data_IF_560279483749
#
_entry.id   IF_560279483749
#
_cell.length_a   1.000
_cell.length_b   1.000
_cell.length_c   1.000
_cell.angle_alpha   90.00
_cell.angle_beta   90.00
_cell.angle_gamma   90.00
#
_symmetry.space_group_name_H-M   'P 1'
#
loop_
_entity.id
_entity.type
_entity.pdbx_description
1 polymer ?
#
# COMPACT_ATOMS: atom_id res chain seq x y z
N UNK A 1 -19.87 -10.68 -16.74
CA UNK A 1 -20.13 -10.35 -15.30
C UNK A 1 -18.69 -9.54 -14.63
N UNK A 2 -18.76 -8.26 -13.92
CA UNK A 2 -17.68 -7.82 -13.46
C UNK A 2 -16.90 -8.85 -12.39
N UNK A 3 -15.91 -8.12 -12.36
CA UNK A 3 -14.70 -9.12 -11.55
C UNK A 3 -15.27 -9.74 -10.01
N UNK A 4 -15.83 -8.28 -9.53
CA UNK A 4 -15.93 -7.57 -8.34
C UNK A 4 -17.39 -8.35 -8.00
N UNK A 5 -18.42 -8.34 -9.24
CA UNK A 5 -19.17 -9.20 -8.55
C UNK A 5 -19.35 -10.57 -8.79
N UNK A 6 -18.18 -11.30 -9.04
CA UNK A 6 -18.72 -12.55 -9.20
C UNK A 6 -17.92 -12.77 -7.69
N UNK A 7 -16.60 -11.67 -7.18
CA UNK A 7 -16.12 -11.92 -5.96
C UNK A 7 -17.07 -11.55 -4.77
N UNK A 8 -17.80 -10.73 -4.75
CA UNK A 8 -19.24 -10.38 -4.03
C UNK A 8 -20.14 -11.65 -3.48
N UNK A 9 -20.13 -12.65 -5.10
CA UNK A 9 -20.96 -13.69 -4.73
C UNK A 9 -20.58 -14.66 -4.01
N UNK A 10 -19.35 -15.15 -4.91
CA UNK A 10 -18.53 -16.79 -4.75
C UNK A 10 -17.97 -16.39 -2.81
N UNK A 11 -17.79 -15.24 -2.24
CA UNK A 11 -17.33 -15.21 -0.73
C UNK A 11 -18.23 -14.21 -0.02
N UNK A 12 -19.74 -14.48 -0.32
CA UNK A 12 -20.79 -13.35 0.50
C UNK A 12 -20.09 -12.27 1.57
N UNK A 13 -19.57 -11.45 0.53
CA UNK A 13 -19.00 -10.05 0.57
C UNK A 13 -20.11 -9.20 1.36
N UNK A 14 -19.73 -8.62 2.39
CA UNK A 14 -20.52 -8.12 3.28
C UNK A 14 -20.57 -6.13 2.87
N UNK A 15 -18.78 -6.08 2.40
CA UNK A 15 -18.70 -4.44 2.65
C UNK A 15 -17.56 -4.64 1.24
N UNK A 16 -17.87 -2.94 0.88
CA UNK A 16 -16.57 -2.86 -0.27
C UNK A 16 -15.68 -1.77 0.39
N UNK A 17 -14.40 -1.70 0.22
CA UNK A 17 -13.55 -1.04 0.75
C UNK A 17 -13.36 -0.07 -0.38
N UNK A 18 -13.31 1.38 -0.68
CA UNK A 18 -12.87 2.03 -2.10
C UNK A 18 -11.42 3.04 -1.29
N UNK A 19 -10.46 2.43 -1.88
CA UNK A 19 -9.35 2.76 -1.76
C UNK A 19 -8.35 3.99 -2.60
N UNK A 20 -8.23 5.08 -2.23
CA UNK A 20 -7.37 5.88 -3.36
C UNK A 20 -6.15 6.85 -2.39
N UNK A 21 -5.26 7.17 -3.19
CA UNK A 21 -3.87 7.91 -2.54
C UNK A 21 -3.71 9.00 -2.72
N UNK A 22 -3.42 10.09 -1.70
CA UNK A 22 -3.13 11.33 -2.01
C UNK A 22 -1.94 12.04 -2.45
N UNK A 23 -1.74 13.06 -2.69
CA UNK A 23 -0.53 13.79 -3.10
C UNK A 23 0.82 13.86 -2.34
N UNK A 24 0.21 12.76 -0.89
CA UNK A 24 1.53 12.66 0.19
C UNK A 24 2.06 11.11 0.24
N UNK A 25 0.99 10.95 -0.31
CA UNK A 25 1.31 8.94 -0.65
C UNK A 25 0.26 8.90 0.77
N UNK A 26 -0.42 9.36 1.39
CA UNK A 26 -1.28 8.61 2.65
C UNK A 26 -2.66 7.70 1.45
N UNK A 27 -2.92 6.59 2.00
CA UNK A 27 -3.74 5.88 1.10
C UNK A 27 -4.90 6.42 2.54
N UNK A 28 -5.99 6.77 1.69
CA UNK A 28 -7.37 6.80 2.37
C UNK A 28 -8.68 5.85 2.28
N UNK A 29 -9.56 5.45 2.66
CA UNK A 29 -10.33 4.29 2.34
C UNK A 29 -11.66 4.76 2.53
N UNK A 30 -12.81 4.41 2.36
CA UNK A 30 -14.53 4.98 2.85
C UNK A 30 -15.22 3.29 2.35
N UNK A 31 -15.83 2.90 3.44
CA UNK A 31 -16.42 1.94 3.28
C UNK A 31 -17.80 1.73 2.95
N UNK A 32 -18.56 1.12 2.19
CA UNK A 32 -19.66 0.64 2.09
C UNK A 32 -20.48 -0.78 1.74
N UNK A 33 -21.67 -0.88 1.85
CA UNK A 33 -22.56 -1.98 2.16
C UNK A 33 -22.22 -2.72 0.48
N UNK A 34 -22.12 -4.01 0.53
CA UNK A 34 -21.58 -4.85 -0.63
C UNK A 34 -22.72 -4.68 -1.68
N UNK A 35 -24.13 -4.46 -0.97
CA UNK A 35 -25.23 -4.78 -1.48
C UNK A 35 -25.57 -3.00 -2.92
N UNK A 36 -24.89 -2.06 -2.49
CA UNK A 36 -24.59 -0.73 -3.10
C UNK A 36 -23.70 -0.99 -4.48
N UNK A 37 -22.54 -2.14 -4.24
CA UNK A 37 -21.55 -2.33 -5.89
C UNK A 37 -22.37 -3.23 -6.92
N UNK A 38 -23.79 -3.86 -6.06
CA UNK A 38 -24.52 -4.59 -7.31
C UNK A 38 -25.16 -3.70 -8.26
N UNK A 39 -25.44 -2.39 -8.09
CA UNK A 39 -25.99 -1.67 -8.93
C UNK A 39 -25.40 -1.73 -10.52
N UNK A 40 -26.25 -1.47 -11.21
CA UNK A 40 -25.48 -1.28 -12.90
C UNK A 40 -24.22 -0.06 -12.94
N UNK A 41 -24.40 0.77 -12.54
CA UNK A 41 -23.84 2.06 -12.56
C UNK A 41 -23.00 2.49 -11.96
N UNK A 42 -22.75 1.74 -10.64
CA UNK A 42 -21.94 1.84 -9.65
C UNK A 42 -20.29 2.00 -10.20
N UNK A 43 -19.85 1.11 -11.25
CA UNK A 43 -19.10 1.25 -11.69
C UNK A 43 -18.44 2.62 -12.96
N UNK A 44 -19.70 3.04 -13.39
CA UNK A 44 -19.70 4.36 -14.14
C UNK A 44 -20.37 5.59 -13.58
N UNK A 45 -20.76 5.70 -12.23
CA UNK A 45 -20.87 6.62 -11.44
C UNK A 45 -20.23 6.80 -10.35
N UNK A 46 -19.77 6.14 -10.04
CA UNK A 46 -18.68 5.63 -8.80
C UNK A 46 -19.45 6.30 -7.35
N UNK A 47 -18.76 6.85 -6.07
CA UNK A 47 -19.18 7.33 -5.08
C UNK A 47 -18.76 8.80 -4.49
N UNK A 48 -19.38 9.92 -4.90
CA UNK A 48 -19.46 11.20 -4.17
C UNK A 48 -19.03 11.08 -2.94
N UNK A 49 -17.83 12.04 -2.94
CA UNK A 49 -16.78 12.37 -1.38
C UNK A 49 -16.61 13.69 -1.22
N UNK A 50 -16.00 14.07 -0.78
CA UNK A 50 -15.58 15.49 0.13
C UNK A 50 -14.46 15.54 -0.03
N UNK A 51 -13.63 16.38 -1.40
CA UNK A 51 -12.32 16.49 -1.53
C UNK A 51 -11.46 17.62 -1.20
N UNK A 52 -12.89 18.40 -0.29
CA UNK A 52 -11.68 19.22 0.71
C UNK A 52 -11.36 18.67 2.02
N UNK A 53 -11.79 17.91 2.15
CA UNK A 53 -11.27 17.11 3.25
C UNK A 53 -9.87 16.48 3.13
N UNK A 54 -9.75 16.11 1.91
CA UNK A 54 -8.07 15.83 1.55
C UNK A 54 -7.32 16.94 1.56
N UNK A 55 -6.07 17.24 2.70
CA UNK A 55 -4.93 17.93 2.31
C UNK A 55 -4.55 18.60 0.84
N UNK A 56 -4.76 19.66 0.42
CA UNK A 56 -3.80 20.24 -0.69
C UNK A 56 -4.92 19.85 -1.98
N UNK A 57 -5.91 19.22 -1.76
CA UNK A 57 -6.61 18.83 -3.28
C UNK A 57 -7.53 20.28 -3.71
N UNK A 58 -9.37 19.96 -2.72
CA UNK A 58 -9.51 21.11 -2.85
C UNK A 58 -9.81 22.44 -2.10
N UNK A 59 -10.88 23.32 -2.85
CA UNK A 59 -11.64 24.15 -1.55
C UNK A 59 -12.44 23.81 -1.19
N UNK A 60 -13.56 24.37 -0.27
CA UNK A 60 -15.35 23.83 0.24
C UNK A 60 -15.95 24.28 -0.73
N UNK A 61 -15.37 25.76 -1.52
CA UNK A 61 -16.50 26.17 -2.97
C UNK A 61 -16.70 24.94 -3.86
N UNK A 62 -15.81 24.16 -4.36
CA UNK A 62 -16.07 23.17 -5.28
C UNK A 62 -15.17 21.89 -4.64
N UNK A 63 -16.26 21.09 -3.42
CA UNK A 63 -15.41 19.97 -2.74
C UNK A 63 -15.73 19.12 -3.27
N UNK A 64 -16.78 18.41 -4.14
CA UNK A 64 -17.36 16.99 -4.77
C UNK A 64 -16.58 16.56 -5.71
N UNK A 65 -16.57 15.60 -5.33
CA UNK A 65 -15.40 14.55 -6.16
C UNK A 65 -16.20 13.12 -6.24
N UNK A 66 -15.42 12.20 -7.22
CA UNK A 66 -16.35 10.83 -7.66
C UNK A 66 -15.20 10.02 -6.99
N UNK A 67 -15.16 9.40 -6.23
CA UNK A 67 -14.39 8.18 -6.20
C UNK A 67 -15.10 7.19 -7.27
N UNK A 68 -14.02 6.76 -8.45
CA UNK A 68 -14.53 5.79 -9.48
C UNK A 68 -13.64 4.22 -9.54
N UNK A 69 -14.46 3.62 -9.10
CA UNK A 69 -13.86 2.20 -8.89
C UNK A 69 -13.17 1.43 -10.05
N UNK A 70 -11.98 1.18 -10.34
CA UNK A 70 -11.84 0.14 -11.46
C UNK A 70 -11.87 -1.06 -10.38
N UNK A 71 -12.89 -2.23 -11.66
CA UNK A 71 -13.52 -3.58 -10.92
C UNK A 71 -11.80 -4.57 -11.40
N UNK A 72 -10.76 -3.78 -11.84
CA UNK A 72 -9.71 -4.89 -12.48
C UNK A 72 -8.91 -4.95 -11.13
N UNK A 73 -8.90 -3.76 -10.00
CA UNK A 73 -8.09 -3.87 -8.71
C UNK A 73 -9.25 -4.98 -7.94
N UNK A 74 -10.58 -5.55 -7.68
CA UNK A 74 -11.11 -6.16 -6.65
C UNK A 74 -10.26 -7.04 -6.32
N UNK A 75 -9.91 -7.46 -4.76
CA UNK A 75 -9.24 -8.49 -4.30
C UNK A 75 -10.27 -8.48 -3.03
N UNK A 76 -9.98 -9.57 -2.46
CA UNK A 76 -10.79 -9.41 -1.06
C UNK A 76 -9.54 -9.20 -0.04
N UNK A 77 -9.99 -8.63 1.34
CA UNK A 77 -8.78 -8.44 2.24
C UNK A 77 -8.50 -9.53 3.16
N UNK A 78 -7.45 -9.71 3.20
CA UNK A 78 -7.31 -11.15 4.31
C UNK A 78 -7.29 -10.68 5.26
N UNK A 79 -7.34 -9.17 5.87
CA UNK A 79 -7.13 -8.46 7.20
C UNK A 79 -8.25 -8.31 7.88
N UNK A 80 -9.87 -8.81 7.19
CA UNK A 80 -10.66 -8.30 8.09
C UNK A 80 -11.61 -9.51 8.18
N UNK A 81 -12.59 -9.22 9.23
CA UNK A 81 -13.30 -10.27 10.37
C UNK A 81 -14.12 -10.44 9.23
N UNK A 82 -15.08 -9.79 8.84
CA UNK A 82 -15.90 -9.56 7.73
C UNK A 82 -16.05 -9.63 6.74
N UNK A 83 -15.99 -10.46 5.71
CA UNK A 83 -15.90 -10.30 4.08
C UNK A 83 -15.93 -9.30 3.83
N UNK A 84 -14.59 -8.97 3.31
CA UNK A 84 -15.13 -7.05 2.94
C UNK A 84 -13.88 -7.20 1.60
N UNK A 85 -14.58 -6.77 0.21
CA UNK A 85 -13.72 -6.33 -1.30
C UNK A 85 -13.17 -4.94 -0.61
N UNK A 86 -11.84 -5.27 -1.31
CA UNK A 86 -11.20 -3.99 -1.61
C UNK A 86 -10.83 -3.26 -2.88
N UNK A 87 -11.21 -2.12 -3.60
CA UNK A 87 -11.38 -1.72 -4.67
C UNK A 87 -10.51 -0.52 -4.87
N UNK A 88 -9.57 -0.25 -5.73
CA UNK A 88 -8.68 1.06 -6.07
C UNK A 88 -9.59 1.90 -6.97
N UNK A 89 -9.78 3.11 -6.65
CA UNK A 89 -10.29 3.84 -7.23
C UNK A 89 -9.45 4.89 -8.01
N UNK A 90 -10.07 5.62 -9.11
CA UNK A 90 -9.67 6.76 -10.01
C UNK A 90 -10.37 8.13 -8.95
N UNK A 91 -9.82 9.12 -9.08
CA UNK A 91 -10.42 10.01 -8.37
C UNK A 91 -11.14 11.21 -9.78
N UNK A 92 -12.10 11.40 -9.59
CA UNK A 92 -12.92 11.87 -11.01
C UNK A 92 -13.42 13.78 -10.91
N UNK A 93 -13.12 14.18 -11.40
CA UNK A 93 -13.95 15.55 -11.59
C UNK A 93 -15.24 15.76 -11.66
N UNK A 94 -16.19 16.18 -11.39
CA UNK A 94 -17.64 15.76 -11.51
C UNK A 94 -18.05 16.93 -12.71
N UNK A 95 -17.06 17.86 -12.84
CA UNK A 95 -17.55 18.86 -13.96
C UNK A 95 -17.26 18.49 -15.68
N UNK A 96 -15.94 17.93 -15.15
CA UNK A 96 -15.57 17.39 -16.27
C UNK A 96 -15.54 15.98 -17.00
N UNK A 97 -15.92 15.00 -15.96
CA UNK A 97 -15.26 13.43 -16.08
C UNK A 97 -14.33 13.55 -16.13
N UNK A 98 -13.28 13.86 -16.30
CA UNK A 98 -12.19 13.47 -16.19
C UNK A 98 -11.13 13.12 -14.61
N UNK A 99 -10.03 12.53 -15.17
CA UNK A 99 -9.29 11.83 -14.00
C UNK A 99 -8.48 13.42 -13.02
N UNK A 100 -8.47 13.90 -11.90
CA UNK A 100 -8.17 14.76 -11.34
C UNK A 100 -6.70 14.80 -11.21
N UNK A 101 -6.71 15.86 -11.85
CA UNK A 101 -5.08 16.24 -11.98
C UNK A 101 -3.63 15.95 -10.46
N UNK A 102 -4.28 16.12 -9.36
CA UNK A 102 -3.34 15.67 -8.19
C UNK A 102 -3.73 14.36 -8.08
N UNK A 103 -4.60 13.48 -8.58
CA UNK A 103 -4.76 11.79 -7.96
C UNK A 103 -3.38 11.33 -9.00
N UNK A 104 -2.41 11.07 -8.07
CA UNK A 104 -1.44 10.02 -8.39
C UNK A 104 -1.70 9.05 -9.47
N UNK A 105 -3.27 8.33 -9.42
CA UNK A 105 -3.50 7.61 -10.11
C UNK A 105 -3.35 8.05 -11.88
N UNK A 106 -4.51 9.06 -11.39
CA UNK A 106 -4.60 9.95 -12.82
C UNK A 106 -3.13 10.04 -13.29
N UNK A 107 -2.12 10.53 -12.70
CA UNK A 107 -0.96 11.13 -13.61
C UNK A 107 -0.17 9.77 -13.88
N UNK A 108 -0.27 8.33 -13.39
CA UNK A 108 0.56 7.34 -13.66
C UNK A 108 -0.23 7.04 -15.01
N UNK A 109 -1.54 6.88 -15.27
CA UNK A 109 -2.13 7.15 -16.45
C UNK A 109 -1.83 7.99 -17.44
N UNK A 110 -1.82 9.13 -17.36
CA UNK A 110 -1.29 10.13 -18.43
C UNK A 110 0.32 9.71 -18.52
N UNK A 111 1.03 9.41 -17.84
CA UNK A 111 2.20 9.10 -17.87
C UNK A 111 2.76 7.77 -18.91
N UNK A 112 1.79 6.70 -18.79
CA UNK A 112 1.57 5.75 -19.82
C UNK A 112 0.97 5.97 -21.45
N UNK A 113 0.12 6.67 -21.33
CA UNK A 113 -0.12 7.49 -22.43
C UNK A 113 0.73 8.28 -23.30
N UNK A 114 1.21 9.12 -22.36
CA UNK A 114 2.44 10.23 -22.71
C UNK A 114 3.45 9.07 -23.89
N UNK A 115 3.98 8.38 -22.93
CA UNK A 115 4.57 7.46 -23.58
C UNK A 115 4.42 6.62 -24.71
N UNK A 116 3.01 6.54 -24.84
CA UNK A 116 2.26 5.73 -26.30
C UNK A 116 2.59 6.33 -27.78
N UNK A 117 2.11 7.99 -27.03
CA UNK A 117 2.18 9.08 -27.96
C UNK A 117 3.28 9.21 -28.42
N UNK A 118 4.66 8.65 -28.03
CA UNK A 118 5.68 9.71 -28.49
C UNK A 118 6.21 7.93 -29.53
N UNK A 119 5.43 7.49 -29.39
CA UNK A 119 6.13 6.39 -30.31
C UNK A 119 7.85 5.42 -30.16
N UNK A 120 7.77 5.75 -29.03
CA UNK A 120 9.17 4.96 -28.44
C UNK A 120 9.27 3.88 -28.34
N UNK A 121 7.98 3.51 -27.20
CA UNK A 121 7.59 2.64 -26.63
C UNK A 121 5.54 2.55 -26.42
N UNK A 122 5.29 1.26 -26.29
CA UNK A 122 3.76 1.24 -25.55
C UNK A 122 3.79 0.74 -24.48
N UNK A 123 4.46 0.04 -23.97
CA UNK A 123 4.38 -0.24 -22.29
C UNK A 123 5.95 0.03 -21.69
N UNK A 124 5.97 0.16 -20.68
CA UNK A 124 7.42 0.38 -19.32
C UNK A 124 6.75 -0.17 -18.25
N UNK A 125 7.88 -0.83 -17.91
CA UNK A 125 7.12 -2.12 -16.51
C UNK A 125 8.54 -1.18 -15.59
N UNK A 126 7.81 -1.67 -14.47
CA UNK A 126 8.72 -1.31 -13.19
C UNK A 126 8.98 -2.14 -12.24
N UNK A 127 9.77 -2.53 -11.46
CA UNK A 127 10.22 -3.20 -10.76
C UNK A 127 10.36 -2.42 -8.80
N UNK A 128 9.75 -2.15 -8.21
CA UNK A 128 9.97 -1.59 -7.11
C UNK A 128 10.40 -2.77 -6.05
N UNK A 129 11.18 -2.47 -5.25
CA UNK A 129 12.05 -2.84 -4.60
C UNK A 129 11.69 -2.22 -2.77
N UNK A 130 10.31 -2.46 -2.27
CA UNK A 130 10.09 -2.15 -0.88
C UNK A 130 11.38 -2.68 0.06
N UNK A 131 11.71 -1.22 0.21
CA UNK A 131 12.60 -1.58 1.63
C UNK A 131 12.12 -1.19 3.08
N UNK A 132 12.09 -2.00 4.48
CA UNK A 132 11.17 -1.41 5.42
C UNK A 132 11.97 -1.47 6.60
N UNK A 133 11.59 -1.23 7.66
CA UNK A 133 12.31 -1.86 9.00
C UNK A 133 11.26 -2.13 10.29
N UNK A 134 11.11 -3.06 10.80
CA UNK A 134 10.52 -3.09 11.99
C UNK A 134 11.00 -3.37 13.04
N UNK A 135 10.75 -2.00 14.30
CA UNK A 135 11.28 -1.76 15.04
C UNK A 135 9.83 -2.15 16.40
N UNK A 136 10.44 -2.44 17.66
CA UNK A 136 9.63 -2.71 19.08
C UNK A 136 9.14 -1.48 19.15
N UNK A 137 9.56 -0.47 19.14
CA UNK A 137 9.72 0.95 19.98
C UNK A 137 9.77 2.05 19.20
N UNK A 138 9.53 3.16 18.98
CA UNK A 138 9.99 4.46 18.47
C UNK A 138 9.21 5.45 19.50
N UNK A 139 10.44 6.01 19.91
CA UNK A 139 9.82 7.44 20.76
C UNK A 139 10.73 9.01 20.07
N UNK A 140 9.86 9.76 19.24
CA UNK A 140 9.76 11.01 18.89
C UNK A 140 9.22 12.21 19.44
N UNK A 141 10.15 12.95 19.68
CA UNK A 141 9.58 14.90 19.74
C UNK A 141 9.99 15.55 19.29
N UNK A 142 9.24 16.74 18.12
CA UNK A 142 9.85 17.63 17.86
C UNK A 142 8.22 18.84 17.87
N UNK A 143 9.41 20.08 18.83
CA UNK A 143 8.44 20.90 19.36
C UNK A 143 9.68 22.06 19.49
N UNK A 144 9.05 23.64 19.87
CA UNK A 144 9.64 24.32 19.72
C UNK A 144 10.97 24.44 20.93
N UNK A 145 11.03 23.28 21.23
CA UNK A 145 11.85 23.24 22.63
C UNK A 145 13.26 22.59 22.41
N UNK A 146 13.07 21.93 20.94
CA UNK A 146 14.09 20.77 20.30
C UNK A 146 13.43 19.45 19.75
N UNK A 147 14.11 18.61 19.71
CA UNK A 147 14.22 17.47 18.76
C UNK A 147 14.77 16.18 19.44
N UNK A 148 14.05 15.05 19.22
CA UNK A 148 14.75 13.65 19.84
C UNK A 148 13.99 12.30 18.87
N UNK A 149 14.65 11.68 18.78
CA UNK A 149 14.39 10.47 18.48
C UNK A 149 14.72 9.32 19.25
N UNK A 150 14.29 7.84 19.83
CA UNK A 150 14.61 6.72 20.18
C UNK A 150 14.23 5.62 19.61
N UNK A 151 14.62 4.53 18.83
CA UNK A 151 14.25 3.21 18.13
C UNK A 151 14.56 2.32 19.11
N UNK A 152 14.18 1.45 19.53
CA UNK A 152 13.91 0.28 20.01
C UNK A 152 13.87 -0.97 19.13
N UNK A 153 15.03 -1.71 19.34
CA UNK A 153 15.03 -2.91 18.75
C UNK A 153 15.63 -4.40 18.81
N UNK A 154 15.09 -5.20 19.32
CA UNK A 154 15.67 -6.65 19.19
C UNK A 154 17.18 -6.68 18.17
N UNK A 155 16.87 -6.67 17.35
CA UNK A 155 18.07 -6.32 16.27
C UNK A 155 18.92 -5.50 15.86
N UNK A 156 18.73 -4.25 16.91
CA UNK A 156 19.60 -3.37 16.75
C UNK A 156 21.02 -3.66 17.67
N UNK A 157 21.94 -3.57 17.01
CA UNK A 157 23.67 -3.29 17.49
C UNK A 157 23.60 -2.25 18.86
N UNK A 158 22.89 -1.31 18.80
CA UNK A 158 22.79 -0.85 19.97
C UNK A 158 22.01 -1.19 21.29
N UNK A 159 21.07 -2.29 21.58
CA UNK A 159 20.38 -2.69 22.26
C UNK A 159 21.12 -4.13 23.09
N UNK A 160 22.65 -4.33 22.64
CA UNK A 160 22.91 -5.67 22.74
C UNK A 160 23.05 -5.41 24.48
N UNK A 161 22.84 -4.49 25.13
CA UNK A 161 23.40 -4.51 26.37
C UNK A 161 21.68 -4.05 27.40
N UNK A 162 20.76 -4.53 26.51
CA UNK A 162 19.41 -4.09 27.19
C UNK A 162 18.51 -5.64 27.99
N UNK A 163 18.15 -5.81 28.19
CA UNK A 163 17.07 -6.36 28.98
C UNK A 163 15.95 -6.71 28.02
N UNK A 164 15.56 -8.16 27.31
CA UNK A 164 15.18 -8.28 26.58
C UNK A 164 13.75 -9.86 27.07
N UNK A 165 12.59 -9.31 26.43
CA UNK A 165 11.69 -11.23 26.95
C UNK A 165 12.81 -12.06 26.61
N UNK A 166 12.93 -13.29 26.93
CA UNK A 166 13.66 -14.77 26.48
C UNK A 166 14.86 -14.48 27.00
N UNK A 167 15.11 -13.12 27.51
CA UNK A 167 17.20 -12.96 27.12
C UNK A 167 17.78 -12.51 26.37
N UNK A 168 19.24 -12.37 26.62
CA UNK A 168 19.98 -11.74 25.23
C UNK A 168 20.00 -12.50 24.08
N UNK A 169 19.08 -12.39 23.09
CA UNK A 169 19.23 -12.80 22.11
C UNK A 169 21.23 -13.01 20.82
N UNK A 170 22.53 -12.74 21.39
CA UNK A 170 23.84 -12.79 21.26
C UNK A 170 23.64 -11.93 20.01
N UNK A 171 24.59 -12.51 19.28
CA UNK A 171 24.60 -11.62 18.11
C UNK A 171 23.79 -10.81 17.27
N UNK A 172 24.12 -9.50 16.88
CA UNK A 172 22.89 -8.98 16.21
C UNK A 172 23.87 -8.34 15.06
N UNK A 173 23.77 -7.75 14.26
CA UNK A 173 24.20 -7.39 12.47
C UNK A 173 24.90 -6.26 12.91
N UNK A 174 25.69 -5.35 12.33
CA UNK A 174 26.03 -4.87 12.23
C UNK A 174 25.36 -3.41 11.52
N UNK A 175 26.00 -2.04 11.14
CA UNK A 175 25.83 -1.00 10.29
C UNK A 175 26.17 -1.88 9.29
N UNK A 176 24.99 -2.07 8.31
CA UNK A 176 25.60 -2.67 7.03
C UNK A 176 26.30 -4.11 7.07
N UNK A 177 25.65 -4.69 8.07
CA UNK A 177 26.18 -6.34 8.47
C UNK A 177 25.05 -7.41 7.94
N UNK A 178 23.77 -7.06 7.53
CA UNK A 178 22.91 -7.75 7.44
C UNK A 178 22.01 -8.01 6.30
N UNK A 179 23.33 -8.44 5.41
CA UNK A 179 22.74 -8.77 4.14
C UNK A 179 22.81 -10.44 4.46
N UNK A 180 21.63 -11.13 3.66
CA UNK A 180 21.19 -12.18 3.71
C UNK A 180 21.85 -13.34 4.68
N UNK A 181 21.14 -12.82 6.08
CA UNK A 181 21.38 -14.06 7.84
C UNK A 181 20.43 -14.52 6.97
N UNK A 182 20.94 -15.87 7.91
CA UNK A 182 20.39 -17.10 8.62
C UNK A 182 19.52 -16.83 9.84
N UNK A 183 18.48 -17.72 9.56
CA UNK A 183 18.14 -17.61 11.40
C UNK A 183 18.83 -18.18 12.08
N UNK A 184 18.77 -17.77 13.54
CA UNK A 184 17.99 -16.97 13.99
C UNK A 184 18.07 -14.94 13.91
N UNK A 185 19.83 -15.23 13.34
CA UNK A 185 20.23 -13.47 13.37
C UNK A 185 19.19 -13.08 12.25
N UNK A 186 18.05 -13.81 11.76
CA UNK A 186 17.70 -13.43 10.63
C UNK A 186 16.17 -13.28 11.55
N UNK A 187 15.51 -12.42 12.31
CA UNK A 187 14.29 -12.31 13.22
C UNK A 187 13.14 -12.21 12.68
N UNK A 188 12.69 -11.70 11.50
CA UNK A 188 12.29 -11.34 10.91
C UNK A 188 11.29 -11.92 9.61
N UNK A 189 12.02 -13.62 9.44
CA UNK A 189 11.89 -14.14 8.36
C UNK A 189 9.85 -15.02 8.36
N UNK A 190 9.87 -14.80 9.45
CA UNK A 190 8.51 -15.44 9.98
C UNK A 190 7.23 -14.59 9.23
N UNK A 191 7.55 -13.29 10.26
CA UNK A 191 6.68 -12.11 9.57
C UNK A 191 7.09 -11.44 8.14
N UNK A 192 8.15 -11.54 7.61
CA UNK A 192 8.24 -11.70 6.05
C UNK A 192 7.88 -12.50 5.20
N UNK A 193 7.30 -14.01 5.69
CA UNK A 193 6.88 -14.82 4.88
C UNK A 193 5.45 -14.64 5.04
N UNK A 194 4.64 -14.28 6.03
CA UNK A 194 3.16 -14.38 6.34
C UNK A 194 2.96 -12.79 5.70
N UNK A 195 3.45 -11.73 5.51
CA UNK A 195 3.36 -10.56 4.92
C UNK A 195 3.27 -11.20 2.95
N UNK A 196 4.52 -11.87 2.87
CA UNK A 196 4.42 -11.93 1.40
C UNK A 196 3.19 -13.11 0.97
N UNK A 197 2.75 -14.31 1.80
CA UNK A 197 1.46 -14.84 1.86
C UNK A 197 -0.06 -13.87 1.46
N UNK A 198 -0.01 -12.97 2.29
CA UNK A 198 -0.59 -12.06 2.24
C UNK A 198 -0.93 -10.94 1.12
N UNK A 199 0.44 -10.67 0.45
CA UNK A 199 0.17 -10.18 -0.98
C UNK A 199 0.29 -11.32 -1.65
N UNK A 200 0.42 -12.31 -1.93
CA UNK A 200 -0.29 -13.59 -2.86
C UNK A 200 -1.19 -13.47 -2.94
N UNK A 201 -2.21 -13.89 -1.79
CA UNK A 201 -3.63 -13.64 -1.64
C UNK A 201 -4.45 -12.91 -1.86
N UNK A 202 -3.76 -11.30 -2.48
CA UNK A 202 -3.88 -9.74 -2.68
C UNK A 202 -3.63 -10.38 -4.76
N UNK A 203 -3.06 -11.24 -4.76
CA UNK A 203 -3.03 -11.04 -6.23
C UNK A 203 -1.58 -10.52 -6.56
N UNK A 204 -0.80 -10.22 -5.66
CA UNK A 204 0.80 -9.51 -5.98
C UNK A 204 1.68 -10.96 -6.18
N UNK A 205 2.01 -11.33 -7.30
CA UNK A 205 3.59 -12.52 -7.57
C UNK A 205 4.70 -11.52 -6.57
N UNK A 206 5.10 -12.13 -5.08
CA UNK A 206 6.06 -12.10 -4.68
C UNK A 206 7.37 -13.36 -5.40
N UNK A 207 8.55 -12.31 -5.79
CA UNK A 207 9.85 -13.24 -6.32
C UNK A 207 10.72 -13.67 -5.26
N UNK A 208 11.02 -12.85 -4.31
CA UNK A 208 11.65 -13.17 -3.20
C UNK A 208 11.62 -12.08 -1.88
N UNK A 209 12.04 -12.42 -0.50
CA UNK A 209 12.18 -11.65 0.52
C UNK A 209 13.20 -11.59 1.31
N UNK A 210 14.00 -11.24 2.08
CA UNK A 210 15.25 -11.27 2.94
C UNK A 210 14.99 -10.26 3.62
N UNK A 211 16.12 -10.45 4.63
CA UNK A 211 17.21 -9.29 5.51
C UNK A 211 17.96 -8.65 4.53
N UNK A 212 17.55 -6.98 4.49
CA UNK A 212 18.80 -6.16 4.22
C UNK A 212 19.77 -5.79 4.44
N UNK A 213 20.42 -4.93 4.07
CA UNK A 213 21.80 -4.22 4.50
C UNK A 213 22.05 -4.16 6.23
N UNK A 214 21.13 -2.99 6.43
CA UNK A 214 21.34 -2.55 7.87
C UNK A 214 20.80 -3.25 9.00
N UNK A 215 21.53 -2.57 9.74
CA UNK A 215 21.03 -3.18 11.52
C UNK A 215 19.85 -3.20 11.42
N UNK A 216 18.91 -3.23 12.41
CA UNK A 216 17.64 -3.23 13.28
C UNK A 216 16.77 -3.55 12.49
N UNK A 217 16.80 -4.90 12.13
CA UNK A 217 15.85 -5.48 11.13
C UNK A 217 15.49 -4.47 9.50
N UNK A 218 16.09 -4.01 9.04
CA UNK A 218 15.96 -4.41 7.25
C UNK A 218 15.16 -5.29 7.15
N UNK A 219 14.26 -4.84 6.58
CA UNK A 219 13.49 -5.64 5.51
C UNK A 219 13.23 -5.10 3.91
N UNK A 220 13.44 -6.57 3.05
CA UNK A 220 12.77 -5.90 1.79
C UNK A 220 12.13 -7.28 0.92
N UNK A 221 10.95 -6.95 0.49
CA UNK A 221 10.39 -7.82 -0.42
C UNK A 221 10.27 -7.66 -2.10
N UNK A 222 10.43 -8.74 -2.74
CA UNK A 222 10.76 -8.26 -4.36
C UNK A 222 9.28 -8.73 -4.85
N UNK A 223 8.96 -7.99 -5.48
CA UNK A 223 7.53 -8.53 -6.52
C UNK A 223 7.42 -8.32 -7.75
N UNK A 224 7.12 -9.14 -8.94
CA UNK A 224 7.18 -9.41 -9.81
C UNK A 224 6.72 -7.96 -10.71
N UNK A 225 7.56 -7.44 -11.64
CA UNK A 225 7.29 -6.01 -12.54
C UNK A 225 6.18 -6.09 -12.93
N UNK A 226 5.37 -5.21 -13.28
CA UNK A 226 4.32 -4.81 -13.81
C UNK A 226 4.71 -3.46 -14.38
N UNK A 227 3.57 -2.76 -15.33
CA UNK A 227 2.95 -1.28 -15.52
C UNK A 227 3.21 -0.36 -14.61
N UNK A 228 3.18 0.98 -14.64
CA UNK A 228 3.08 1.78 -13.69
C UNK A 228 1.82 1.83 -13.07
N UNK A 229 0.70 1.96 -13.96
CA UNK A 229 -0.57 1.72 -13.04
C UNK A 229 -0.85 0.71 -11.97
N UNK A 230 -0.54 -0.70 -12.82
CA UNK A 230 -0.69 -2.03 -11.58
C UNK A 230 0.23 -2.01 -10.75
N UNK A 231 1.42 -1.27 -10.66
CA UNK A 231 2.35 -1.29 -9.56
C UNK A 231 2.33 -0.56 -7.95
N UNK A 232 1.06 0.86 -8.98
CA UNK A 232 0.20 1.85 -7.79
C UNK A 232 -0.36 1.12 -6.75
N UNK A 233 -1.09 -0.04 -7.34
CA UNK A 233 -2.08 -0.90 -6.72
C UNK A 233 -1.09 -1.72 -5.95
N UNK A 234 -0.12 -1.97 -6.16
CA UNK A 234 0.63 -2.92 -5.07
C UNK A 234 1.20 -2.16 -4.09
N UNK A 235 1.41 -0.84 -3.81
CA UNK A 235 1.67 -0.15 -2.92
C UNK A 235 0.65 -0.18 -1.43
N UNK A 236 0.16 -1.25 -1.24
CA UNK A 236 -0.98 -1.04 -0.24
C UNK A 236 0.42 -0.31 1.08
N UNK A 237 0.35 0.38 2.00
CA UNK A 237 1.36 0.32 3.00
C UNK A 237 1.37 -0.86 3.95
N UNK A 238 2.57 -1.45 3.99
CA UNK A 238 2.60 -1.84 4.99
C UNK A 238 2.84 -1.55 6.46
#
# INVERSE_FOLDING_TARGET
MSKSVQLIKDHDVKWIDLRFTDTKGTQHHVTMPARDALDENFFTDGKMFDGSSIAGWKGIEASDMILLPDDSTAVLDPFTEQPTLILVCDIIEPSTMQGYDRDPRAIAHRAEEYLKSTGIGDTAFFGPEPEFFIFDEVKFKSDISGSMFKIYSEQGSWMSDQDVEGGNHGHRPGIKGGYFPVPPFDHDHEIRTSMCNALEEMGLTVEVHHHEVATAGQNEIGVKFNTLVKKEIGRAHV
#
